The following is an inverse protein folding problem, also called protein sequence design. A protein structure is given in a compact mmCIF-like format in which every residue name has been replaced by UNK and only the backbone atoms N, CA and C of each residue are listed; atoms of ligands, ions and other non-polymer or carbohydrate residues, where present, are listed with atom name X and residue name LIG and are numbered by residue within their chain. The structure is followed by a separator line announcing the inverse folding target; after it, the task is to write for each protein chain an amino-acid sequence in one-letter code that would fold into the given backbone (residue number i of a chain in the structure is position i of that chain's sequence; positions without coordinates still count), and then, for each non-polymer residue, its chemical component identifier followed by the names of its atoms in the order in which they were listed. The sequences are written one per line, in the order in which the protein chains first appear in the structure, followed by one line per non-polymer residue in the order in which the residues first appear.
data_IF_129583412047
#
_entry.id   IF_129583412047
#
_cell.length_a   1.000
_cell.length_b   1.000
_cell.length_c   1.000
_cell.angle_alpha   90.00
_cell.angle_beta   90.00
_cell.angle_gamma   90.00
#
_symmetry.space_group_name_H-M   'P 1'
#
loop_
_entity.id
_entity.type
_entity.pdbx_description
1 polymer ?
#
# COMPACT_ATOMS: atom_id res chain seq x y z
N UNK A 1 -13.62 7.12 7.06
CA UNK A 1 -13.08 7.41 8.49
C UNK A 1 -12.81 5.90 9.12
N UNK A 2 -11.52 5.34 9.36
CA UNK A 2 -10.97 4.21 10.22
C UNK A 2 -10.99 4.85 11.29
N UNK A 3 -11.84 4.10 12.58
CA UNK A 3 -12.16 4.50 13.96
C UNK A 3 -10.79 3.43 14.87
N UNK A 4 -11.25 4.03 15.92
CA UNK A 4 -10.07 3.05 16.93
C UNK A 4 -10.45 2.01 17.65
N UNK A 5 -12.28 1.94 17.34
CA UNK A 5 -12.61 0.96 17.94
C UNK A 5 -12.92 -0.22 16.79
N UNK A 6 -11.82 0.01 15.16
CA UNK A 6 -11.42 -0.96 14.54
C UNK A 6 -12.32 -1.10 13.22
N UNK A 7 -13.69 -0.16 13.44
CA UNK A 7 -14.56 -0.06 12.30
C UNK A 7 -14.06 1.10 11.62
N UNK A 8 -14.35 0.76 9.86
CA UNK A 8 -14.48 1.77 9.02
C UNK A 8 -16.02 2.45 8.66
N UNK A 9 -15.81 3.47 8.72
CA UNK A 9 -16.82 4.55 8.08
C UNK A 9 -16.95 5.30 6.40
N UNK A 10 -17.91 4.44 5.89
CA UNK A 10 -17.76 5.51 4.58
C UNK A 10 -18.97 6.45 4.51
N UNK A 11 -18.87 7.67 4.39
CA UNK A 11 -19.62 8.94 4.28
C UNK A 11 -19.85 9.80 3.68
N UNK A 12 -21.11 10.27 2.97
CA UNK A 12 -21.88 11.12 2.26
C UNK A 12 -21.79 12.15 2.81
N UNK A 13 -20.64 13.48 2.65
CA UNK A 13 -20.47 14.45 3.17
C UNK A 13 -21.45 15.60 2.79
N UNK A 14 -22.67 15.17 1.64
CA UNK A 14 -23.57 16.22 1.25
C UNK A 14 -24.77 16.40 1.75
N UNK A 15 -25.32 14.52 2.06
CA UNK A 15 -26.02 14.80 2.81
C UNK A 15 -25.98 14.00 4.15
N UNK A 16 -24.30 14.07 4.72
CA UNK A 16 -24.48 13.93 6.38
C UNK A 16 -24.61 12.44 7.04
N UNK A 17 -24.57 11.79 5.75
CA UNK A 17 -25.35 10.02 5.94
C UNK A 17 -24.00 9.27 5.70
N UNK A 18 -24.17 8.21 7.01
CA UNK A 18 -22.87 7.02 6.44
C UNK A 18 -23.96 6.17 5.43
N UNK A 19 -22.75 5.60 4.50
CA UNK A 19 -23.36 4.83 3.38
C UNK A 19 -22.96 3.44 3.70
N UNK A 20 -21.76 3.27 4.18
CA UNK A 20 -21.13 2.28 4.88
C UNK A 20 -20.35 1.88 5.73
N UNK A 21 -20.39 0.41 6.69
CA UNK A 21 -19.73 0.48 8.04
C UNK A 21 -19.51 -0.69 7.76
N UNK A 22 -18.56 -0.95 8.09
CA UNK A 22 -17.13 -1.98 7.86
C UNK A 22 -16.62 -1.99 9.37
N UNK A 23 -17.39 -3.36 10.01
CA UNK A 23 -17.42 -3.59 11.49
C UNK A 23 -17.03 -5.06 11.07
N UNK A 24 -16.28 -5.98 11.98
CA UNK A 24 -15.27 -7.02 11.90
C UNK A 24 -14.51 -7.44 10.74
N UNK A 25 -14.28 -6.59 10.59
CA UNK A 25 -12.79 -7.04 9.48
C UNK A 25 -11.08 -6.68 9.62
N UNK A 26 -11.31 -5.78 11.23
CA UNK A 26 -10.33 -5.68 11.32
C UNK A 26 -10.13 -6.06 12.98
N UNK A 27 -9.25 -7.31 13.63
CA UNK A 27 -9.37 -7.83 14.80
C UNK A 27 -8.61 -6.99 16.08
N UNK A 28 -7.64 -5.86 15.33
CA UNK A 28 -6.53 -4.69 16.31
C UNK A 28 -6.70 -3.64 15.08
N UNK A 29 -5.82 -2.57 15.68
CA UNK A 29 -6.03 -1.12 15.50
C UNK A 29 -5.32 -1.05 13.79
N UNK A 30 -6.44 -0.50 13.09
CA UNK A 30 -5.88 0.10 12.19
C UNK A 30 -5.01 1.35 11.83
N UNK A 31 -3.62 1.14 11.20
CA UNK A 31 -2.95 2.11 11.04
C UNK A 31 -3.15 3.05 9.85
N UNK A 32 -3.27 2.38 8.78
CA UNK A 32 -3.25 3.24 7.72
C UNK A 32 -4.79 2.35 6.43
N UNK A 33 -5.23 3.99 5.95
CA UNK A 33 -6.50 3.12 5.40
C UNK A 33 -5.84 4.13 3.50
N UNK A 34 -6.09 3.57 2.61
CA UNK A 34 -5.65 3.95 0.93
C UNK A 34 -6.64 3.79 -0.12
N UNK A 35 -7.22 4.85 -0.86
CA UNK A 35 -8.17 4.46 -1.23
C UNK A 35 -7.33 3.85 -2.63
N UNK A 36 -7.88 3.38 -4.08
CA UNK A 36 -7.50 2.67 -4.74
C UNK A 36 -7.58 3.94 -5.84
N UNK A 37 -7.13 4.40 -7.34
CA UNK A 37 -7.21 4.97 -7.99
C UNK A 37 -9.00 5.12 -8.56
N UNK A 38 -9.23 4.73 -8.59
CA UNK A 38 -10.78 4.39 -9.20
C UNK A 38 -11.68 4.75 -7.83
N UNK A 39 -11.38 4.66 -6.87
CA UNK A 39 -11.95 4.37 -5.71
C UNK A 39 -13.14 3.49 -5.70
N UNK A 40 -12.71 2.24 -6.56
CA UNK A 40 -13.75 0.89 -6.08
C UNK A 40 -13.31 0.01 -5.43
N UNK A 41 -11.80 0.60 -4.62
CA UNK A 41 -11.43 -0.68 -3.30
C UNK A 41 -10.83 0.70 -2.59
N UNK A 42 -10.19 0.06 -0.83
CA UNK A 42 -9.51 0.52 -0.38
C UNK A 42 -8.33 -0.64 -0.04
N UNK A 43 -7.37 0.05 0.63
CA UNK A 43 -6.64 -0.95 1.04
C UNK A 43 -6.29 -0.69 2.64
N UNK A 44 -5.72 -1.12 3.09
CA UNK A 44 -5.87 -1.32 5.24
C UNK A 44 -4.31 -1.80 5.43
N UNK A 45 -3.67 -1.48 6.47
CA UNK A 45 -2.83 -1.87 7.12
C UNK A 45 -3.07 -1.92 8.86
N UNK A 46 -2.95 -3.12 9.21
CA UNK A 46 -3.11 -3.30 10.77
C UNK A 46 -2.69 -3.93 11.29
N UNK A 47 -2.75 -3.75 13.33
CA UNK A 47 -1.97 -3.94 14.00
C UNK A 47 -1.57 -5.90 14.06
N UNK A 48 -2.73 -6.59 13.44
CA UNK A 48 -2.39 -7.65 13.37
C UNK A 48 -1.24 -8.16 12.40
N UNK A 49 -0.76 -7.25 11.84
CA UNK A 49 0.24 -7.62 10.69
C UNK A 49 -0.29 -7.77 9.33
N UNK A 50 -1.70 -8.04 9.09
CA UNK A 50 -2.04 -7.78 8.07
C UNK A 50 -2.56 -6.66 7.10
N UNK A 51 -1.80 -7.15 5.86
CA UNK A 51 -2.46 -5.80 4.99
C UNK A 51 -3.98 -6.30 3.99
N UNK A 52 -5.12 -5.67 4.07
CA UNK A 52 -6.16 -6.23 3.26
C UNK A 52 -6.72 -4.82 2.11
N UNK A 53 -7.04 -5.46 1.57
CA UNK A 53 -7.70 -4.78 0.03
C UNK A 53 -9.66 -5.54 0.32
N UNK A 54 -10.20 -4.42 0.20
CA UNK A 54 -11.77 -4.38 0.92
C UNK A 54 -12.21 -3.72 -0.22
N UNK A 55 -13.52 -4.21 -0.90
CA UNK A 55 -14.48 -4.05 -1.40
C UNK A 55 -15.42 -3.14 -0.44
N UNK A 56 -15.60 -1.84 -0.61
CA UNK A 56 -16.30 -0.88 0.86
C UNK A 56 -18.06 -1.20 0.13
N UNK A 57 -18.28 -1.80 -0.87
CA UNK A 57 -19.78 -1.33 -0.94
C UNK A 57 -20.45 -2.92 -1.10
N UNK A 58 -19.49 -4.27 -1.21
CA UNK A 58 -19.78 -5.44 -0.84
C UNK A 58 -19.15 -5.80 0.80
N UNK A 59 -18.60 -4.89 1.27
CA UNK A 59 -18.08 -5.21 2.71
C UNK A 59 -17.24 -6.57 3.04
N UNK A 60 -16.81 -6.57 1.84
CA UNK A 60 -15.59 -7.79 1.89
C UNK A 60 -14.21 -7.84 1.77
N UNK A 61 -13.39 -8.42 2.54
CA UNK A 61 -12.40 -8.36 1.75
C UNK A 61 -11.85 -9.53 0.47
N UNK A 62 -11.66 -8.66 -0.27
CA UNK A 62 -11.11 -9.12 -1.78
C UNK A 62 -9.86 -9.57 -1.76
N UNK A 63 -9.06 -9.15 -0.98
CA UNK A 63 -7.44 -9.60 -1.14
C UNK A 63 -6.51 -9.57 0.49
N UNK A 64 -6.50 -10.32 1.06
CA UNK A 64 -5.43 -10.31 2.22
C UNK A 64 -4.13 -10.84 2.15
N UNK A 65 -3.29 -10.74 2.77
CA UNK A 65 -1.62 -10.49 3.15
C UNK A 65 -1.40 -10.88 4.67
N UNK A 66 -1.38 -11.62 5.58
CA UNK A 66 -0.92 -11.93 6.26
C UNK A 66 0.59 -11.69 7.13
N UNK A 67 1.03 -11.05 7.61
CA UNK A 67 2.22 -10.86 7.94
C UNK A 67 3.01 -10.17 6.99
N UNK A 68 2.43 -8.77 6.36
CA UNK A 68 3.28 -8.18 5.13
C UNK A 68 4.49 -7.98 5.53
N UNK A 69 4.59 -7.35 6.84
CA UNK A 69 6.11 -7.33 8.24
C UNK A 69 5.96 -8.01 8.67
N UNK A 70 7.29 -8.77 8.90
CA UNK A 70 7.43 -9.34 10.12
C UNK A 70 7.58 -9.12 11.63
N UNK A 71 7.96 -7.42 11.80
CA UNK A 71 7.80 -6.59 12.41
C UNK A 71 6.41 -5.92 13.71
N UNK A 72 7.01 -5.91 14.56
CA UNK A 72 5.60 -5.59 15.67
C UNK A 72 5.34 -3.93 15.58
N UNK A 73 6.16 -3.36 14.94
CA UNK A 73 5.75 -1.90 14.86
C UNK A 73 4.82 -1.27 13.95
N UNK A 74 4.44 -0.34 13.89
CA UNK A 74 3.04 0.03 12.95
C UNK A 74 3.79 0.25 11.10
N UNK A 75 2.82 -0.51 10.42
CA UNK A 75 3.49 -0.07 9.42
C UNK A 75 2.51 0.59 8.36
N UNK A 76 2.61 0.96 6.82
CA UNK A 76 1.43 1.63 6.52
C UNK A 76 1.22 0.70 4.79
N UNK A 77 0.45 0.79 4.46
CA UNK A 77 -0.17 0.80 3.11
C UNK A 77 -0.72 1.83 2.60
N UNK A 78 -0.12 1.74 0.76
CA UNK A 78 -1.03 2.64 0.00
C UNK A 78 -1.09 2.00 -1.25
N UNK A 79 -2.26 2.87 -2.11
CA UNK A 79 -2.60 2.16 -3.49
C UNK A 79 -1.42 2.81 -4.63
N UNK A 80 -1.26 2.27 -5.46
CA UNK A 80 -0.07 2.63 -6.07
C UNK A 80 -1.26 3.08 -7.77
N UNK A 81 -0.85 3.69 -9.06
CA UNK A 81 -1.82 3.74 -10.07
C UNK A 81 -2.17 2.60 -10.57
N UNK A 82 -1.32 1.90 -10.82
CA UNK A 82 -1.48 0.12 -11.61
C UNK A 82 -2.47 -0.26 -10.80
N UNK A 83 -2.63 0.14 -9.41
CA UNK A 83 -3.24 -0.67 -8.31
C UNK A 83 -2.43 -1.97 -7.87
N UNK A 84 -1.14 -1.86 -7.61
CA UNK A 84 -0.39 -2.26 -6.99
C UNK A 84 -0.57 -1.80 -5.65
N UNK A 85 -0.09 -2.59 -4.67
CA UNK A 85 0.41 -1.93 -3.22
C UNK A 85 1.36 -1.33 -2.68
N UNK A 86 1.99 -0.87 -2.33
CA UNK A 86 3.16 -0.38 -1.52
C UNK A 86 2.82 -0.37 -0.04
N UNK A 87 4.15 -0.81 0.31
CA UNK A 87 4.22 -0.81 2.00
C UNK A 87 5.12 -0.61 2.80
N UNK A 88 5.20 0.31 3.79
CA UNK A 88 6.48 0.17 4.78
C UNK A 88 5.76 -0.35 5.76
N UNK A 89 6.87 -1.53 6.22
CA UNK A 89 7.09 -2.00 7.52
C UNK A 89 8.37 -1.98 8.71
N UNK A 90 8.39 -2.55 8.99
CA UNK A 90 9.35 -3.51 10.00
C UNK A 90 10.01 -5.10 9.87
N UNK A 91 11.04 -5.14 9.54
CA UNK A 91 11.82 -6.99 10.35
C UNK A 91 11.48 -7.22 11.47
N UNK A 92 11.80 -8.34 11.40
CA UNK A 92 11.70 -9.25 12.94
C UNK A 92 12.86 -8.24 14.06
N UNK A 93 14.23 -7.88 13.18
CA UNK A 93 15.16 -7.38 13.45
C UNK A 93 15.04 -5.90 14.19
N UNK A 94 13.67 -5.49 13.51
CA UNK A 94 13.28 -3.53 13.73
C UNK A 94 13.75 -3.16 12.61
N UNK A 95 14.73 -3.49 11.43
CA UNK A 95 14.78 -2.61 10.53
C UNK A 95 13.86 -2.44 10.02
N UNK A 96 13.49 -0.96 9.09
CA UNK A 96 12.54 -0.26 8.15
C UNK A 96 12.60 -1.04 6.91
N UNK A 97 11.18 -1.65 6.13
CA UNK A 97 10.94 -2.28 5.21
C UNK A 97 10.39 -1.33 4.44
N UNK A 98 10.59 -1.49 3.13
CA UNK A 98 9.38 -1.73 1.80
C UNK A 98 9.25 -2.74 0.93
N UNK A 99 8.20 -2.45 0.77
CA UNK A 99 7.56 -3.72 -0.03
C UNK A 99 6.76 -3.35 -0.98
N UNK A 100 6.35 -3.98 -2.00
CA UNK A 100 5.61 -3.96 -3.48
C UNK A 100 4.91 -5.05 -3.74
N UNK A 101 3.93 -4.77 -3.56
CA UNK A 101 2.84 -6.46 -3.73
C UNK A 101 2.11 -5.97 -5.14
N UNK A 102 2.10 -7.16 -5.46
CA UNK A 102 1.15 -6.89 -7.31
C UNK A 102 -0.12 -7.57 -6.55
N UNK A 103 -1.45 -6.95 -7.18
CA UNK A 103 -2.94 -7.17 -6.41
C UNK A 103 -3.53 -7.99 -7.37
N UNK A 104 -2.92 -8.49 -8.49
CA UNK A 104 -3.55 -9.14 -9.88
C UNK A 104 -2.99 -10.51 -10.10
N UNK A 105 -1.74 -10.74 -9.87
CA UNK A 105 -0.84 -11.82 -10.38
C UNK A 105 -1.58 -13.15 -10.42
N UNK A 106 -1.50 -13.09 -11.84
CA UNK A 106 -1.40 -14.33 -12.84
C UNK A 106 -0.80 -15.15 -12.47
N UNK A 107 -0.67 -15.94 -11.70
CA UNK A 107 0.27 -17.23 -11.31
C UNK A 107 0.88 -17.88 -12.99
N UNK A 108 1.94 -17.30 -13.15
CA UNK A 108 2.69 -18.09 -13.92
C UNK A 108 3.18 -19.30 -13.81
N UNK A 109 2.31 -20.57 -14.14
CA UNK A 109 2.80 -21.91 -13.54
C UNK A 109 2.45 -21.74 -12.21
N UNK A 110 1.11 -22.52 -11.89
CA UNK A 110 1.03 -23.76 -11.04
C UNK A 110 1.51 -25.31 -12.05
N UNK A 111 1.60 -26.09 -11.02
CA UNK A 111 2.27 -26.91 -11.55
C UNK A 111 0.94 -28.03 -12.44
N UNK A 112 1.70 -28.63 -13.61
CA UNK A 112 0.76 -29.60 -14.56
C UNK A 112 0.59 -31.05 -13.69
N UNK A 113 -0.27 -30.33 -12.51
CA UNK A 113 -0.90 -32.27 -12.60
C UNK A 113 -1.69 -32.72 -13.42
N UNK A 114 -1.94 -34.45 -13.04
CA UNK A 114 -2.35 -35.18 -14.51
C UNK A 114 -3.81 -34.83 -14.90
N UNK A 115 -3.51 -33.73 -16.17
CA UNK A 115 -4.67 -33.34 -16.59
C UNK A 115 -5.93 -34.25 -16.79
N UNK A 116 -6.90 -33.57 -15.15
CA UNK A 116 -7.80 -34.24 -15.42
C UNK A 116 -8.97 -33.48 -16.83
N UNK A 117 -9.48 -34.25 -17.63
CA UNK A 117 -9.91 -33.58 -18.43
C UNK A 117 -10.90 -32.60 -18.08
N UNK A 118 -10.59 -31.34 -18.88
CA UNK A 118 -11.75 -30.17 -18.18
C UNK A 118 -12.81 -30.64 -19.53
N UNK A 119 -13.99 -30.78 -18.95
CA UNK A 119 -15.09 -30.96 -20.11
C UNK A 119 -15.40 -30.06 -20.99
N UNK A 120 -15.69 -30.38 -22.05
CA UNK A 120 -15.81 -29.50 -23.14
C UNK A 120 -17.08 -28.56 -22.85
N UNK A 121 -16.65 -27.11 -23.08
CA UNK A 121 -17.78 -26.52 -22.97
C UNK A 121 -17.73 -25.17 -21.95
N UNK A 122 -16.95 -24.97 -21.06
CA UNK A 122 -16.52 -24.13 -19.93
C UNK A 122 -15.39 -23.27 -20.38
N UNK A 123 -15.73 -22.45 -20.85
CA UNK A 123 -14.48 -21.43 -21.06
C UNK A 123 -13.83 -20.84 -19.55
N UNK A 124 -12.70 -21.24 -19.34
CA UNK A 124 -11.88 -20.68 -17.97
C UNK A 124 -12.34 -19.70 -17.96
N UNK A 125 -13.46 -18.37 -17.69
CA UNK A 125 -13.16 -17.36 -16.84
C UNK A 125 -12.19 -17.37 -15.75
N UNK A 126 -10.94 -17.19 -15.96
CA UNK A 126 -9.92 -17.21 -14.80
C UNK A 126 -10.43 -15.33 -14.16
N UNK A 127 -11.32 -15.57 -13.45
CA UNK A 127 -11.25 -14.31 -12.63
C UNK A 127 -9.89 -14.16 -12.02
N UNK A 128 -9.48 -12.67 -12.38
CA UNK A 128 -7.99 -12.49 -11.62
C UNK A 128 -8.49 -12.60 -10.27
N UNK A 129 -7.67 -13.66 -9.28
CA UNK A 129 -7.75 -13.74 -8.20
C UNK A 129 -6.82 -13.10 -7.58
N UNK A 130 -7.06 -11.85 -6.36
CA UNK A 130 -5.92 -11.39 -5.93
C UNK A 130 -5.10 -12.00 -4.67
N UNK A 131 -3.70 -11.86 -5.73
CA UNK A 131 -2.87 -12.67 -4.36
C UNK A 131 -1.24 -12.07 -4.29
N UNK A 132 -1.66 -11.73 -2.52
CA UNK A 132 -0.63 -10.71 -2.19
C UNK A 132 0.86 -11.42 -1.61
N UNK A 133 0.56 -13.31 -1.93
CA UNK A 133 1.51 -13.90 -1.43
C UNK A 133 3.11 -14.01 -0.91
N UNK A 134 3.45 -13.57 -2.30
CA UNK A 134 4.94 -12.63 -2.01
C UNK A 134 4.91 -11.16 -2.44
N UNK A 135 6.09 -10.60 -2.52
CA UNK A 135 6.39 -9.40 -2.66
C UNK A 135 7.05 -9.42 -3.50
N UNK A 136 7.12 -8.38 -4.85
CA UNK A 136 7.84 -8.37 -6.16
C UNK A 136 9.13 -7.85 -5.40
N UNK A 137 9.46 -7.01 -4.76
CA UNK A 137 10.44 -6.32 -4.16
C UNK A 137 10.08 -6.32 -2.82
N UNK A 138 11.41 -6.86 -2.30
CA UNK A 138 11.64 -6.26 -0.68
C UNK A 138 12.64 -5.67 0.16
N UNK A 139 12.87 -4.88 0.04
CA UNK A 139 14.05 -3.73 0.43
C UNK A 139 14.59 -3.46 1.93
N UNK A 140 15.37 -3.65 2.49
CA UNK A 140 15.51 -2.94 3.94
C UNK A 140 16.16 -1.57 3.64
N UNK A 141 16.27 -0.98 4.78
CA UNK A 141 16.68 0.78 4.45
C UNK A 141 17.50 1.24 5.62
N UNK A 142 17.19 1.03 6.84
CA UNK A 142 18.10 1.12 8.43
C UNK A 142 17.13 0.91 9.62
N UNK A 143 17.94 0.94 10.13
CA UNK A 143 17.13 0.48 12.14
C UNK A 143 16.81 1.57 12.96
N UNK A 144 15.88 2.81 11.92
CA UNK A 144 15.66 3.81 12.97
C UNK A 144 14.21 3.16 13.24
N UNK A 145 13.28 4.04 14.49
CA UNK A 145 12.49 3.74 15.21
C UNK A 145 11.02 4.41 14.16
N UNK A 146 11.36 4.99 13.86
CA UNK A 146 10.14 5.99 13.09
C UNK A 146 9.17 5.70 12.31
N UNK A 147 7.72 4.99 11.98
CA UNK A 147 7.54 4.59 11.13
C UNK A 147 7.73 5.68 9.90
N UNK A 148 7.59 4.84 8.80
CA UNK A 148 7.50 5.94 7.43
C UNK A 148 6.42 5.65 7.13
N UNK A 149 6.18 7.43 6.59
CA UNK A 149 5.36 7.49 5.49
C UNK A 149 5.27 7.52 4.07
N UNK A 150 5.06 7.03 3.44
CA UNK A 150 5.05 6.77 2.15
C UNK A 150 3.78 7.92 1.08
N UNK A 151 4.95 8.50 0.48
CA UNK A 151 3.78 9.20 -0.70
C UNK A 151 4.02 9.17 -1.95
N UNK A 152 3.12 8.54 -2.57
CA UNK A 152 3.00 8.01 -4.13
C UNK A 152 2.87 9.43 -4.92
N UNK A 153 3.59 9.86 -6.21
CA UNK A 153 3.17 10.06 -7.29
C UNK A 153 3.03 9.46 -8.06
N UNK A 154 1.63 9.35 -9.00
CA UNK A 154 1.20 8.58 -10.04
C UNK A 154 2.08 9.00 -11.50
N UNK A 155 2.39 10.30 -11.71
CA UNK A 155 2.38 10.96 -12.42
C UNK A 155 3.84 10.79 -13.09
N UNK A 156 4.38 10.18 -11.82
CA UNK A 156 6.14 10.35 -12.16
C UNK A 156 6.51 8.68 -11.97
N UNK A 157 5.67 7.91 -11.37
CA UNK A 157 5.92 6.19 -10.33
C UNK A 157 6.64 7.17 -9.60
N UNK A 158 7.13 7.89 -8.67
CA UNK A 158 8.26 8.24 -7.65
C UNK A 158 7.25 8.07 -6.11
N UNK A 159 7.52 7.41 -5.66
CA UNK A 159 7.43 7.12 -4.11
C UNK A 159 8.53 7.73 -3.08
N UNK A 160 8.05 8.45 -2.35
CA UNK A 160 8.92 9.46 -1.18
C UNK A 160 8.62 9.00 0.25
N UNK A 161 9.59 8.46 0.77
CA UNK A 161 9.13 8.09 2.24
C UNK A 161 9.96 8.90 3.54
N UNK A 162 9.48 8.95 4.35
CA UNK A 162 9.78 9.97 5.61
C UNK A 162 9.30 9.45 6.98
N UNK A 163 9.82 9.26 8.01
CA UNK A 163 8.86 9.13 9.26
C UNK A 163 9.09 10.75 10.34
N UNK A 164 8.27 10.36 11.21
CA UNK A 164 8.38 11.62 12.23
C UNK A 164 10.18 10.98 13.06
N UNK A 165 10.53 12.28 12.91
CA UNK A 165 11.75 11.81 14.19
C UNK A 165 12.83 11.87 13.08
N UNK A 166 12.78 11.49 11.73
CA UNK A 166 13.49 11.46 10.70
C UNK A 166 14.13 12.95 10.17
N UNK A 167 15.13 13.31 9.83
CA UNK A 167 16.10 14.83 9.29
C UNK A 167 16.22 14.37 7.93
N UNK A 168 15.76 13.29 6.96
CA UNK A 168 15.74 13.08 5.42
C UNK A 168 14.64 12.26 4.92
N UNK A 169 14.36 12.52 3.89
CA UNK A 169 13.27 12.02 2.72
C UNK A 169 14.00 11.64 1.65
N UNK A 170 13.71 10.19 1.67
CA UNK A 170 14.28 9.21 0.35
C UNK A 170 13.56 9.18 -0.37
N UNK A 171 13.40 8.77 -1.82
CA UNK A 171 12.55 8.57 -2.90
C UNK A 171 13.25 7.77 -3.81
N UNK A 172 12.06 6.56 -4.41
CA UNK A 172 11.98 5.89 -5.22
C UNK A 172 11.51 5.92 -5.83
N UNK A 173 11.97 5.10 -7.77
CA UNK A 173 11.10 4.82 -8.74
C UNK A 173 10.75 3.83 -8.43
N UNK A 174 9.35 2.99 -8.64
CA UNK A 174 8.47 2.68 -9.29
C UNK A 174 8.61 1.81 -10.84
N UNK A 175 8.85 0.74 -10.97
CA UNK A 175 8.93 0.19 -12.34
C UNK A 175 8.40 -1.39 -12.51
N UNK A 176 8.06 -1.86 -13.41
CA UNK A 176 8.39 -3.09 -13.99
C UNK A 176 9.61 -4.31 -13.53
N UNK A 177 10.47 -3.26 -14.09
CA UNK A 177 11.70 -4.54 -14.09
C UNK A 177 11.84 -4.70 -12.63
N UNK A 178 12.73 -5.70 -12.26
CA UNK A 178 13.43 -5.97 -11.35
C UNK A 178 14.56 -5.40 -10.68
N UNK A 179 14.78 -4.37 -9.59
CA UNK A 179 14.09 -4.59 -8.20
C UNK A 179 13.06 -4.23 -8.23
N UNK A 180 12.12 -3.25 -8.80
CA UNK A 180 10.84 -2.81 -8.82
C UNK A 180 11.05 -1.32 -8.17
N UNK A 181 11.40 -0.84 -7.10
CA UNK A 181 12.09 -0.49 -6.15
C UNK A 181 13.21 0.06 -6.23
N UNK A 182 13.62 0.96 -7.22
CA UNK A 182 14.70 1.74 -7.54
C UNK A 182 14.92 2.99 -6.73
N UNK A 183 16.10 2.97 -5.71
CA UNK A 183 16.64 4.18 -5.31
C UNK A 183 17.23 5.17 -6.10
N UNK A 184 16.78 6.11 -5.98
CA UNK A 184 16.49 7.58 -6.58
C UNK A 184 17.83 8.62 -5.66
N UNK A 185 17.23 8.92 -4.86
CA UNK A 185 18.23 9.79 -3.79
C UNK A 185 17.65 10.15 -2.58
N UNK A 186 18.44 10.66 -1.63
CA UNK A 186 17.96 11.72 -0.28
C UNK A 186 18.27 12.67 -0.15
N UNK A 187 17.06 13.65 0.24
CA UNK A 187 17.13 14.71 0.78
C UNK A 187 17.79 14.45 2.24
N UNK A 188 18.27 15.61 2.57
CA UNK A 188 18.55 15.80 4.57
C UNK A 188 18.77 17.07 4.53
N UNK A 189 18.39 17.25 5.99
CA UNK A 189 18.02 18.45 6.93
C UNK A 189 19.02 17.88 8.28
N UNK A 190 19.12 19.10 8.48
CA UNK A 190 19.53 19.06 10.18
C UNK A 190 18.41 19.08 11.42
N UNK A 191 17.14 19.05 10.87
CA UNK A 191 15.97 18.82 11.84
C UNK A 191 15.33 17.96 11.66
N UNK A 192 14.68 17.43 12.42
CA UNK A 192 13.93 16.13 13.16
C UNK A 192 12.60 16.79 12.26
N UNK A 193 11.79 16.03 11.66
CA UNK A 193 10.61 16.37 11.07
C UNK A 193 9.93 15.90 12.27
N UNK A 194 8.69 17.01 12.45
CA UNK A 194 7.40 16.62 13.50
C UNK A 194 5.65 15.97 13.00
N UNK A 195 6.26 16.13 11.50
CA UNK A 195 4.84 16.14 10.40
C UNK A 195 5.67 16.39 9.00
N UNK A 196 4.82 16.40 8.15
CA UNK A 196 4.86 16.14 6.97
C UNK A 196 3.71 16.52 6.10
N UNK A 197 3.74 18.02 5.18
CA UNK A 197 2.64 17.93 4.22
C UNK A 197 3.15 18.21 3.14
N UNK A 198 2.41 17.93 2.15
CA UNK A 198 2.32 17.07 0.70
C UNK A 198 1.50 18.20 -0.51
N UNK A 199 1.93 18.97 -1.26
CA UNK A 199 1.25 19.95 -1.89
C UNK A 199 1.22 19.14 -3.10
N UNK A 200 -0.39 18.82 -3.68
CA UNK A 200 -0.92 18.79 -4.74
C UNK A 200 -0.40 19.06 -6.18
N UNK A 201 -0.34 18.32 -6.90
CA UNK A 201 0.27 18.85 -8.10
C UNK A 201 0.02 19.74 -8.94
N UNK A 202 -1.27 20.18 -9.24
CA UNK A 202 -2.27 21.32 -9.02
C UNK A 202 -1.37 22.42 -8.60
N UNK A 203 -0.83 22.50 -7.40
CA UNK A 203 0.11 23.68 -6.78
C UNK A 203 1.19 23.53 -7.09
N UNK A 204 2.00 22.78 -7.88
CA UNK A 204 3.25 22.69 -8.48
C UNK A 204 3.53 23.79 -9.50
N UNK A 205 4.46 24.28 -9.00
CA UNK A 205 5.33 25.54 -10.43
C UNK A 205 5.86 24.55 -11.50
N UNK A 206 5.07 23.99 -12.46
CA UNK A 206 5.46 22.95 -13.50
C UNK A 206 6.41 23.67 -14.58
N UNK A 207 6.54 24.81 -14.52
CA UNK A 207 7.28 25.99 -15.65
C UNK A 207 9.11 25.29 -15.06
N UNK A 208 9.08 25.73 -13.76
CA UNK A 208 10.39 24.54 -12.99
C UNK A 208 10.86 23.47 -12.63
N UNK A 209 10.10 22.66 -13.51
CA UNK A 209 10.31 21.18 -13.38
C UNK A 209 9.96 20.62 -11.83
N UNK A 210 9.20 21.34 -11.29
CA UNK A 210 8.57 21.31 -9.71
C UNK A 210 7.70 20.15 -10.20
N UNK A 211 8.44 18.47 -9.23
CA UNK A 211 7.43 17.20 -9.51
C UNK A 211 7.16 17.32 -7.60
N UNK A 212 7.52 17.84 -6.84
CA UNK A 212 6.74 17.68 -5.27
C UNK A 212 7.87 18.93 -4.28
N UNK A 213 6.34 18.85 -3.42
CA UNK A 213 6.53 20.28 -2.28
C UNK A 213 6.15 19.48 -1.21
N UNK A 214 7.03 19.45 -0.09
CA UNK A 214 6.78 19.25 1.10
C UNK A 214 6.50 20.66 2.21
#
# INVERSE_FOLDING_TARGET
SPGCDNVVLIWNVGTAEELYRLEGLHPDLIYSVSWSRDGARFCTACKDKSVRVIDPRRGTVVAEKERAHEGARPMRAIFLADGKIFTTGFSRMSERQLALWDTVRATPGGPEGPCRAVPPGLTPHLTPQENLEEPMGLQELDSSNGALLPFYDPDTNVVYVCGKGDSSIRYFEITEEPPYIHFLNTFTSKEPQRGMGWMPKRGLDVSKCEIARW
#
